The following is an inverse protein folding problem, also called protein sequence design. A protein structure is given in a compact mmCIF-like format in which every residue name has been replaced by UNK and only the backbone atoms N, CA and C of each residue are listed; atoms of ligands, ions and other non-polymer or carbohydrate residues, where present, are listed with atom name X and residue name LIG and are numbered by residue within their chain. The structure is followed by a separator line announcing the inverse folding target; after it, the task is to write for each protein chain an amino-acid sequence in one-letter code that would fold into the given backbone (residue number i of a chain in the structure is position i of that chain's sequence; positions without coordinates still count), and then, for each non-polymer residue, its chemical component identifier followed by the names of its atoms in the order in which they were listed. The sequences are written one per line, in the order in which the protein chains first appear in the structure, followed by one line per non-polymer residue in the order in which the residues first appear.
data_IF_110512043500
#
_entry.id   IF_110512043500
#
_cell.length_a   1.000
_cell.length_b   1.000
_cell.length_c   1.000
_cell.angle_alpha   90.00
_cell.angle_beta   90.00
_cell.angle_gamma   90.00
#
_symmetry.space_group_name_H-M   'P 1'
#
loop_
_entity.id
_entity.type
_entity.pdbx_description
1 polymer ?
#
# COMPACT_ATOMS: atom_id res chain seq x y z
N UNK A 1 -36.06 1.57 23.75
CA UNK A 1 -35.02 1.64 23.75
C UNK A 1 -34.00 2.40 22.94
N UNK A 2 -33.70 3.56 22.62
CA UNK A 2 -32.76 4.46 21.92
C UNK A 2 -31.21 3.90 22.14
N UNK A 3 -30.65 3.30 21.26
CA UNK A 3 -29.39 3.20 21.75
C UNK A 3 -28.56 4.13 20.74
N UNK A 4 -27.99 5.31 21.57
CA UNK A 4 -27.43 6.01 20.57
C UNK A 4 -25.71 5.37 20.22
N UNK A 5 -26.30 5.59 18.79
CA UNK A 5 -25.07 4.87 18.23
C UNK A 5 -23.64 6.39 18.28
N UNK A 6 -23.02 5.98 19.41
CA UNK A 6 -21.60 6.96 19.38
C UNK A 6 -20.66 6.94 17.99
N UNK A 7 -20.99 8.48 17.77
CA UNK A 7 -20.71 8.84 16.61
C UNK A 7 -19.26 8.95 16.99
N UNK A 8 -18.43 7.60 16.72
CA UNK A 8 -16.50 7.85 17.73
C UNK A 8 -16.08 8.69 17.05
N UNK A 9 -15.87 9.63 17.53
CA UNK A 9 -14.74 10.77 17.26
C UNK A 9 -13.16 9.85 16.33
N UNK A 10 -13.01 10.61 15.15
CA UNK A 10 -11.78 10.07 14.63
C UNK A 10 -10.68 10.48 15.48
N UNK A 11 -9.82 9.74 15.16
CA UNK A 11 -8.32 10.31 16.42
C UNK A 11 -7.39 11.25 15.29
N UNK A 12 -6.90 12.14 15.51
CA UNK A 12 -5.52 12.69 14.64
C UNK A 12 -4.75 11.57 13.65
N UNK A 13 -4.30 11.23 12.43
CA UNK A 13 -3.42 10.39 11.99
C UNK A 13 -2.01 9.99 12.83
N UNK A 14 -1.79 8.62 12.74
CA UNK A 14 -0.68 8.18 13.82
C UNK A 14 0.48 7.69 12.65
N UNK A 15 1.17 8.17 12.91
CA UNK A 15 2.52 7.76 11.84
C UNK A 15 2.85 6.97 12.99
N UNK A 16 3.62 5.54 12.11
CA UNK A 16 4.28 4.32 12.71
C UNK A 16 5.42 4.05 11.59
N UNK A 17 6.52 3.65 12.22
CA UNK A 17 7.78 2.98 11.41
C UNK A 17 7.50 1.80 12.08
N UNK A 18 7.47 0.57 11.28
CA UNK A 18 7.26 -1.06 10.95
C UNK A 18 7.96 -1.48 10.73
N UNK A 19 9.12 -2.39 11.27
CA UNK A 19 9.43 -3.70 10.44
C UNK A 19 9.14 -5.02 10.85
N UNK A 20 8.98 -5.42 9.76
CA UNK A 20 8.15 -7.00 9.47
C UNK A 20 8.86 -7.90 9.28
N UNK A 21 9.08 -8.91 10.79
CA UNK A 21 9.98 -9.69 10.52
C UNK A 21 9.93 -10.64 9.32
N UNK A 22 10.92 -11.16 8.73
CA UNK A 22 10.84 -11.97 7.29
C UNK A 22 10.16 -13.23 7.37
N UNK A 23 9.60 -14.11 8.39
CA UNK A 23 9.00 -15.05 8.17
C UNK A 23 7.46 -14.57 8.52
N UNK A 24 7.02 -13.39 8.77
CA UNK A 24 5.72 -12.70 8.64
C UNK A 24 5.96 -12.17 6.85
N UNK A 25 6.87 -11.90 6.29
CA UNK A 25 6.37 -10.87 4.85
C UNK A 25 5.42 -11.76 3.65
N UNK A 26 5.37 -13.02 3.84
CA UNK A 26 4.23 -13.53 3.21
C UNK A 26 2.53 -13.74 3.81
N UNK A 27 2.86 -12.56 4.88
CA UNK A 27 1.52 -12.54 5.83
C UNK A 27 0.79 -10.97 5.56
N UNK A 28 -0.38 -11.18 4.97
CA UNK A 28 -0.62 -9.66 4.87
C UNK A 28 -0.99 -9.21 6.08
N UNK A 29 0.22 -8.41 6.84
CA UNK A 29 0.42 -7.55 7.84
C UNK A 29 -0.45 -6.79 8.26
N UNK A 30 -0.51 -5.40 7.07
CA UNK A 30 -0.50 -4.68 7.13
C UNK A 30 -2.38 -4.49 6.64
N UNK A 31 -2.46 -5.18 5.46
CA UNK A 31 -3.81 -5.60 5.16
C UNK A 31 -4.70 -6.17 5.85
N UNK A 32 -4.68 -6.57 7.09
CA UNK A 32 -5.03 -6.91 8.40
C UNK A 32 -5.53 -6.02 9.62
N UNK A 33 -4.72 -5.18 9.47
CA UNK A 33 -4.86 -3.36 10.20
C UNK A 33 -6.40 -2.76 9.30
N UNK A 34 -6.51 -3.14 8.61
CA UNK A 34 -7.78 -2.59 7.97
C UNK A 34 -9.08 -3.71 7.67
N UNK A 35 -8.86 -5.03 7.46
CA UNK A 35 -9.83 -6.01 7.43
C UNK A 35 -10.37 -5.74 8.13
N UNK A 36 -9.48 -6.32 9.41
CA UNK A 36 -9.46 -6.74 11.44
C UNK A 36 -9.92 -5.33 12.06
N UNK A 37 -9.34 -4.22 12.03
CA UNK A 37 -9.56 -3.62 13.10
C UNK A 37 -9.98 -2.16 12.23
N UNK A 38 -10.53 -2.44 10.94
CA UNK A 38 -11.13 -1.41 10.03
C UNK A 38 -10.50 0.27 9.99
N UNK A 39 -8.92 0.21 10.18
CA UNK A 39 -8.26 1.11 9.77
C UNK A 39 -8.22 1.61 8.34
N UNK A 40 -8.24 3.36 7.79
CA UNK A 40 -7.30 3.78 6.75
C UNK A 40 -6.29 3.71 6.93
N UNK A 41 -5.04 2.82 5.79
CA UNK A 41 -3.81 2.69 5.89
C UNK A 41 -3.30 3.31 4.86
N UNK A 42 -1.85 4.62 4.76
CA UNK A 42 -1.51 5.29 3.83
C UNK A 42 -0.29 4.66 4.43
N UNK A 43 0.80 4.21 3.05
CA UNK A 43 2.14 3.57 3.22
C UNK A 43 2.62 4.74 2.63
N UNK A 44 3.83 5.46 3.29
CA UNK A 44 4.26 6.44 2.87
C UNK A 44 5.62 6.67 1.99
N UNK A 45 6.14 5.43 3.03
CA UNK A 45 7.82 5.07 2.69
C UNK A 45 7.37 3.42 2.67
N UNK A 46 8.49 2.81 1.95
CA UNK A 46 9.16 1.85 2.37
C UNK A 46 10.48 1.27 1.64
N UNK A 47 11.17 0.44 2.75
CA UNK A 47 12.76 0.01 1.77
C UNK A 47 12.20 -1.78 1.73
N UNK A 48 12.78 -1.99 0.63
CA UNK A 48 12.83 -3.67 0.70
C UNK A 48 13.76 -4.10 0.42
N UNK A 49 14.62 -4.21 1.23
CA UNK A 49 16.11 -4.95 1.49
C UNK A 49 15.62 -6.34 0.60
N UNK A 50 16.88 -6.92 -0.02
CA UNK A 50 16.61 -8.02 -0.97
C UNK A 50 17.42 -8.72 -0.24
N UNK A 51 18.23 -8.47 0.74
CA UNK A 51 19.51 -9.31 1.65
C UNK A 51 18.61 -9.89 2.94
N UNK A 52 19.44 -11.20 3.30
CA UNK A 52 18.82 -11.90 4.00
C UNK A 52 18.89 -11.62 5.73
N UNK A 53 19.63 -10.35 5.71
CA UNK A 53 20.25 -9.88 7.24
C UNK A 53 19.35 -8.73 7.65
N UNK A 54 18.83 -7.77 6.69
CA UNK A 54 17.72 -6.86 6.77
C UNK A 54 16.62 -6.74 6.42
N UNK A 55 16.03 -6.75 7.70
CA UNK A 55 14.21 -6.14 6.85
C UNK A 55 13.87 -5.29 6.62
N UNK A 56 13.04 -5.45 5.75
CA UNK A 56 12.60 -4.21 4.97
C UNK A 56 11.78 -3.47 6.18
N UNK A 57 11.50 -1.55 6.42
CA UNK A 57 10.66 -1.13 6.56
C UNK A 57 9.56 -0.53 5.99
N UNK A 58 8.32 -0.06 6.58
CA UNK A 58 7.45 0.62 6.32
C UNK A 58 6.97 1.69 6.64
N UNK A 59 6.72 2.90 6.40
CA UNK A 59 6.09 4.18 7.07
C UNK A 59 4.78 4.25 6.42
N UNK A 60 4.05 3.91 7.93
CA UNK A 60 2.72 4.20 7.52
C UNK A 60 1.86 5.47 8.15
N UNK A 61 0.35 5.67 7.91
CA UNK A 61 0.07 6.31 8.17
C UNK A 61 -1.32 5.51 8.70
N UNK A 62 -1.92 5.42 9.65
CA UNK A 62 -2.99 4.79 9.98
C UNK A 62 -4.28 5.95 10.91
N UNK A 63 -5.22 5.84 10.14
CA UNK A 63 -6.47 6.61 10.55
C UNK A 63 -7.90 6.09 10.72
N UNK A 64 -8.39 5.87 12.05
CA UNK A 64 -9.17 5.39 12.56
C UNK A 64 -10.15 6.07 14.29
N UNK A 65 -10.78 5.03 14.65
CA UNK A 65 -11.14 6.00 16.00
C UNK A 65 -9.74 5.29 17.25
N UNK A 66 -9.66 5.97 17.96
CA UNK A 66 -8.84 5.73 19.35
C UNK A 66 -8.92 4.15 19.55
N UNK A 67 -9.72 3.30 19.47
CA UNK A 67 -9.97 2.32 19.90
C UNK A 67 -9.26 0.85 18.73
N UNK A 68 -9.84 1.30 17.44
CA UNK A 68 -9.22 0.78 16.34
C UNK A 68 -7.64 0.92 16.25
N UNK A 69 -7.18 2.04 16.84
CA UNK A 69 -5.78 2.09 16.43
C UNK A 69 -4.82 1.50 17.57
N UNK A 70 -5.80 1.72 19.27
CA UNK A 70 -4.94 0.74 20.12
C UNK A 70 -5.15 -0.56 19.61
N UNK A 71 -5.71 -1.29 19.65
CA UNK A 71 -6.25 -2.60 19.00
C UNK A 71 -5.36 -3.27 18.36
N UNK A 72 -5.26 -2.28 17.19
CA UNK A 72 -4.22 -2.64 16.08
C UNK A 72 -2.51 -2.74 16.13
N UNK A 73 -2.30 -1.36 17.00
CA UNK A 73 -0.56 -1.34 17.19
C UNK A 73 -1.09 -2.68 18.53
N UNK A 74 -1.79 -3.11 19.36
CA UNK A 74 -1.50 -4.47 20.00
C UNK A 74 -1.52 -5.80 19.50
N UNK A 75 -1.87 -5.48 18.55
CA UNK A 75 -1.66 -7.13 17.12
C UNK A 75 -0.64 -6.82 16.51
N UNK A 76 -0.05 -5.84 16.07
CA UNK A 76 1.33 -5.40 15.50
C UNK A 76 2.42 -6.35 16.61
N UNK A 77 2.43 -5.43 18.22
CA UNK A 77 3.10 -5.70 19.18
C UNK A 77 3.25 -7.49 19.07
N UNK A 78 1.56 -7.63 19.42
CA UNK A 78 1.47 -9.00 19.63
C UNK A 78 2.08 -10.50 18.50
N UNK A 79 2.24 -10.13 17.46
CA UNK A 79 2.60 -10.72 16.14
C UNK A 79 4.16 -10.62 16.26
N UNK A 80 5.07 -9.72 17.13
CA UNK A 80 6.53 -9.42 17.18
C UNK A 80 6.85 -8.91 15.94
N UNK A 81 5.84 -7.62 15.39
CA UNK A 81 6.50 -7.10 14.68
C UNK A 81 7.00 -5.20 15.11
N UNK A 82 8.04 -5.30 15.14
CA UNK A 82 9.05 -3.87 15.46
C UNK A 82 8.29 -3.20 15.21
N UNK A 83 8.01 -2.37 15.88
CA UNK A 83 7.69 -0.34 15.82
C UNK A 83 8.80 0.29 16.51
N UNK A 84 9.89 0.47 15.09
CA UNK A 84 10.56 1.69 15.28
C UNK A 84 10.35 2.79 15.57
N UNK A 85 8.70 3.62 15.20
CA UNK A 85 8.94 5.30 15.82
C UNK A 85 7.47 5.26 15.72
N UNK A 86 6.88 5.86 16.63
CA UNK A 86 5.08 6.24 16.67
C UNK A 86 5.00 7.58 16.76
N UNK A 87 4.34 8.29 16.27
CA UNK A 87 3.83 9.67 16.30
C UNK A 87 3.08 10.00 15.93
N UNK A 88 1.85 10.72 16.68
CA UNK A 88 0.15 11.00 16.61
C UNK A 88 0.51 12.64 15.81
N UNK A 89 0.13 13.28 14.79
CA UNK A 89 -0.20 14.21 13.79
C UNK A 89 -0.87 15.60 14.60
N UNK A 90 -0.22 16.04 15.23
CA UNK A 90 -0.48 17.24 15.78
C UNK A 90 0.21 17.84 17.35
N UNK A 91 0.88 16.47 17.56
CA UNK A 91 2.43 17.12 18.44
C UNK A 91 3.60 17.19 17.53
N UNK A 92 3.70 18.81 17.43
CA UNK A 92 5.32 19.40 16.94
C UNK A 92 5.75 19.08 15.15
N UNK A 93 6.30 20.01 14.78
CA UNK A 93 6.45 20.81 13.46
C UNK A 93 7.83 19.49 12.38
N UNK A 94 7.53 19.82 11.70
CA UNK A 94 8.31 19.09 10.43
C UNK A 94 9.64 19.58 9.70
N UNK A 95 10.74 18.52 9.79
CA UNK A 95 12.27 19.37 9.44
C UNK A 95 12.45 17.13 8.73
N UNK A 96 13.06 17.38 7.81
CA UNK A 96 13.52 18.21 6.70
C UNK A 96 14.22 17.11 5.60
N UNK A 97 13.64 17.07 4.00
CA UNK A 97 14.87 16.73 2.96
C UNK A 97 13.74 15.03 3.14
N UNK A 98 13.76 14.83 2.03
CA UNK A 98 13.60 13.80 0.57
C UNK A 98 13.96 14.09 -0.32
N UNK A 99 15.20 14.28 -0.80
CA UNK A 99 15.31 14.44 -2.56
C UNK A 99 15.19 13.18 -3.34
N UNK A 100 15.00 13.95 -4.81
CA UNK A 100 14.39 13.12 -5.48
C UNK A 100 15.35 12.19 -5.77
N UNK A 101 15.26 11.04 -6.41
CA UNK A 101 16.03 9.67 -7.21
C UNK A 101 15.87 10.16 -8.75
N UNK A 102 16.38 9.51 -9.57
CA UNK A 102 16.03 9.77 -11.27
C UNK A 102 15.61 8.25 -11.60
N UNK A 103 14.72 8.25 -12.77
CA UNK A 103 14.89 7.34 -13.76
C UNK A 103 15.46 7.14 -14.59
N UNK A 104 16.10 6.00 -14.76
CA UNK A 104 16.58 5.71 -16.42
C UNK A 104 15.46 4.61 -16.81
N UNK A 105 14.95 5.12 -18.12
CA UNK A 105 14.53 4.07 -18.50
C UNK A 105 15.24 3.02 -19.59
N UNK A 106 14.99 1.92 -19.64
CA UNK A 106 15.08 1.20 -21.30
C UNK A 106 13.78 -0.39 -21.05
N UNK A 107 13.54 -0.05 -22.49
CA UNK A 107 13.04 -1.11 -23.24
C UNK A 107 12.30 -2.59 -22.79
N UNK A 108 11.03 -2.63 -23.14
CA UNK A 108 10.32 -3.80 -23.02
C UNK A 108 9.63 -3.95 -24.33
N UNK A 109 10.01 -4.69 -25.24
CA UNK A 109 9.08 -5.49 -26.18
C UNK A 109 8.28 -5.81 -26.27
N UNK A 110 7.01 -5.19 -27.26
CA UNK A 110 5.74 -5.71 -27.09
C UNK A 110 5.17 -7.05 -27.79
N UNK A 111 4.45 -7.84 -27.39
CA UNK A 111 4.06 -8.86 -28.16
C UNK A 111 2.49 -9.39 -27.21
N UNK A 112 1.93 -9.57 -28.18
CA UNK A 112 0.15 -9.01 -28.09
C UNK A 112 -0.26 -9.75 -26.59
N UNK A 113 -1.44 -9.35 -26.23
CA UNK A 113 -2.64 -9.93 -25.51
C UNK A 113 -4.00 -8.56 -24.87
N UNK A 114 -4.97 -9.23 -26.26
CA UNK A 114 -5.88 -7.52 -26.50
C UNK A 114 -7.38 -8.19 -25.72
N UNK A 115 -7.39 -8.40 -24.44
CA UNK A 115 -9.12 -8.01 -23.95
C UNK A 115 -8.92 -7.33 -22.59
N UNK A 116 -8.53 -8.05 -21.41
CA UNK A 116 -8.80 -7.07 -20.45
C UNK A 116 -7.76 -5.76 -19.92
N UNK A 117 -6.62 -6.21 -20.64
CA UNK A 117 -5.72 -4.96 -20.74
C UNK A 117 -6.25 -4.06 -21.46
N UNK A 118 -6.58 -4.04 -22.36
CA UNK A 118 -7.45 -2.77 -23.25
C UNK A 118 -8.97 -1.80 -23.12
N UNK A 119 -9.41 -2.50 -21.43
CA UNK A 119 -10.25 -1.88 -20.78
C UNK A 119 -9.84 -0.81 -19.81
N UNK A 120 -8.47 -1.10 -19.16
CA UNK A 120 -7.56 -0.17 -18.17
C UNK A 120 -6.97 0.50 -19.51
N UNK A 121 -6.40 0.04 -20.23
CA UNK A 121 -5.22 1.05 -20.98
C UNK A 121 -6.33 2.87 -21.80
N UNK A 122 -7.71 1.97 -22.17
CA UNK A 122 -8.24 3.16 -22.45
C UNK A 122 -8.83 4.13 -21.78
N UNK A 123 -9.33 3.81 -20.14
CA UNK A 123 -9.88 4.57 -19.19
C UNK A 123 -8.70 5.28 -18.30
N UNK A 124 -7.53 4.87 -17.85
CA UNK A 124 -6.38 5.73 -17.36
C UNK A 124 -5.67 6.31 -18.11
N UNK A 125 -4.89 5.18 -18.61
CA UNK A 125 -4.12 6.39 -19.85
C UNK A 125 -4.29 7.66 -20.54
N UNK A 126 -5.49 7.84 -20.85
CA UNK A 126 -6.04 9.44 -21.20
C UNK A 126 -5.96 10.38 -20.05
N UNK A 127 -6.44 9.55 -19.08
CA UNK A 127 -6.22 10.58 -17.38
C UNK A 127 -4.96 10.91 -17.01
N UNK A 128 -4.17 9.69 -17.00
CA UNK A 128 -2.60 10.09 -16.36
C UNK A 128 -1.79 10.90 -17.38
N UNK A 129 -2.15 10.73 -18.78
CA UNK A 129 -1.41 11.31 -19.62
C UNK A 129 -1.75 12.62 -20.61
N UNK A 130 -3.05 13.45 -19.70
CA UNK A 130 -3.45 14.79 -19.66
C UNK A 130 -3.56 15.03 -18.75
N UNK A 131 -2.30 14.91 -17.61
CA UNK A 131 -2.41 15.52 -16.30
C UNK A 131 -3.42 15.74 -15.91
N UNK A 132 -4.86 15.14 -16.09
CA UNK A 132 -5.80 15.15 -15.04
C UNK A 132 -6.02 14.85 -13.93
N UNK A 133 -5.36 13.78 -13.06
CA UNK A 133 -5.40 12.98 -12.31
C UNK A 133 -3.99 12.69 -11.78
N UNK A 134 -3.89 13.36 -10.18
CA UNK A 134 -2.93 12.70 -9.67
C UNK A 134 -2.85 11.46 -8.50
N UNK A 135 -3.87 10.72 -9.07
CA UNK A 135 -5.34 9.83 -8.57
C UNK A 135 -5.23 8.86 -9.16
N UNK A 136 -4.99 7.16 -8.84
CA UNK A 136 -5.30 5.92 -9.56
C UNK A 136 -6.19 5.37 -8.22
N UNK A 137 -7.84 5.13 -8.48
CA UNK A 137 -8.36 3.87 -7.92
C UNK A 137 -7.90 2.66 -8.75
N UNK A 138 -7.99 1.54 -7.85
CA UNK A 138 -7.70 0.11 -8.34
C UNK A 138 -8.26 -0.75 -7.89
N UNK A 139 -8.52 -2.02 -7.91
CA UNK A 139 -8.84 -3.15 -7.27
C UNK A 139 -7.43 -4.17 -7.73
N UNK A 140 -6.48 -4.25 -6.45
CA UNK A 140 -5.54 -5.65 -6.92
C UNK A 140 -5.98 -6.80 -6.47
N UNK A 141 -5.59 -7.39 -7.21
CA UNK A 141 -5.41 -8.89 -6.64
C UNK A 141 -4.04 -9.21 -6.87
N UNK A 142 -3.19 -10.18 -5.96
CA UNK A 142 -2.07 -10.43 -5.89
C UNK A 142 -2.27 -11.99 -5.55
N UNK A 143 -1.97 -12.90 -6.50
CA UNK A 143 -2.07 -13.97 -7.37
C UNK A 143 -0.81 -15.06 -6.01
N UNK A 144 -0.82 -16.34 -5.25
CA UNK A 144 -0.25 -17.29 -4.73
C UNK A 144 1.49 -16.75 -5.34
N UNK A 145 1.57 -17.38 -6.61
CA UNK A 145 2.71 -16.78 -7.11
C UNK A 145 3.80 -15.77 -7.65
N UNK A 146 2.95 -14.81 -6.92
CA UNK A 146 3.78 -13.54 -6.46
C UNK A 146 3.62 -13.08 -5.43
N UNK A 147 3.26 -14.19 -4.07
CA UNK A 147 3.25 -13.53 -2.76
C UNK A 147 4.89 -13.40 -2.31
N UNK A 148 5.76 -13.53 -3.35
CA UNK A 148 7.47 -13.45 -2.77
C UNK A 148 7.57 -12.10 -2.98
N UNK A 149 6.83 -11.23 -4.24
CA UNK A 149 6.61 -10.29 -4.19
C UNK A 149 6.14 -9.14 -3.98
N UNK A 150 6.46 -8.23 -2.96
CA UNK A 150 6.21 -7.40 -2.24
C UNK A 150 5.70 -6.02 -2.74
N UNK A 151 4.78 -6.62 -3.32
CA UNK A 151 4.48 -5.75 -4.62
C UNK A 151 4.00 -4.09 -4.73
N UNK A 152 3.08 -4.09 -3.13
CA UNK A 152 2.31 -2.91 -3.03
C UNK A 152 3.51 -2.02 -2.39
N UNK A 153 4.48 -2.05 -1.78
CA UNK A 153 6.21 -1.89 -0.93
C UNK A 153 6.55 -1.36 -2.61
N UNK A 154 6.51 -2.04 -3.28
CA UNK A 154 7.74 -1.69 -4.77
C UNK A 154 6.86 -0.64 -5.64
N UNK A 155 5.56 -0.41 -5.32
CA UNK A 155 4.93 0.75 -5.90
C UNK A 155 5.56 2.30 -4.95
N UNK A 156 5.57 2.37 -3.65
CA UNK A 156 6.37 3.00 -3.00
C UNK A 156 7.83 3.53 -3.14
N UNK A 157 8.56 2.27 -2.56
CA UNK A 157 9.89 2.57 -2.43
C UNK A 157 10.62 2.57 -3.89
N UNK A 158 9.84 2.02 -5.02
CA UNK A 158 10.82 1.99 -6.35
C UNK A 158 9.92 2.86 -7.93
N UNK A 159 8.97 3.56 -7.77
CA UNK A 159 7.69 4.22 -8.44
C UNK A 159 7.20 5.44 -7.68
N UNK A 160 7.59 5.24 -6.58
CA UNK A 160 7.86 6.89 -5.47
C UNK A 160 6.43 7.68 -5.32
N UNK A 161 5.28 6.18 -5.16
CA UNK A 161 3.64 6.95 -5.00
C UNK A 161 3.61 6.25 -3.82
N UNK A 162 2.51 7.36 -2.99
CA UNK A 162 1.96 7.19 -2.03
C UNK A 162 0.78 6.03 -2.51
N UNK A 163 0.78 4.83 -1.44
CA UNK A 163 -0.79 4.17 -1.24
C UNK A 163 -1.19 4.15 -0.71
N UNK A 164 -2.81 4.61 -0.24
CA UNK A 164 -3.63 4.50 0.11
C UNK A 164 -4.52 2.77 0.25
N UNK A 165 -4.39 1.98 1.46
CA UNK A 165 -5.77 0.98 1.14
C UNK A 165 -6.63 1.06 2.11
N UNK A 166 -7.70 1.19 1.04
CA UNK A 166 -9.17 1.28 1.27
C UNK A 166 -9.70 0.34 2.13
N UNK A 167 -9.62 -0.54 1.60
CA UNK A 167 -10.32 -2.19 1.81
C UNK A 167 -9.30 -3.16 0.96
N UNK A 168 -9.43 -4.42 1.98
CA UNK A 168 -9.37 -5.55 2.16
C UNK A 168 -9.90 -6.59 2.28
N UNK A 169 -9.76 -8.06 1.98
CA UNK A 169 -10.57 -9.21 2.43
C UNK A 169 -9.29 -10.17 2.21
N UNK A 170 -8.87 -10.83 3.16
CA UNK A 170 -8.13 -11.58 3.02
C UNK A 170 -8.52 -12.73 3.70
N UNK A 171 -8.84 -13.83 2.63
CA UNK A 171 -9.51 -15.36 2.81
C UNK A 171 -8.15 -16.39 3.51
N UNK A 172 -8.13 -16.55 4.68
CA UNK A 172 -6.85 -17.30 4.31
C UNK A 172 -7.09 -18.89 3.73
N UNK A 173 -7.78 -19.36 3.92
CA UNK A 173 -8.31 -21.03 2.77
C UNK A 173 -8.59 -20.76 1.67
N UNK A 174 -8.10 -19.74 0.97
CA UNK A 174 -8.55 -19.27 -0.50
C UNK A 174 -7.01 -19.70 -1.29
N UNK A 175 -6.92 -19.76 -2.85
CA UNK A 175 -6.02 -20.02 -3.23
C UNK A 175 -5.55 -18.32 -4.12
N UNK A 176 -5.45 -17.24 -3.38
CA UNK A 176 -5.09 -16.30 -3.64
C UNK A 176 -5.43 -15.17 -2.31
N UNK A 177 -4.56 -14.05 -2.11
CA UNK A 177 -4.67 -13.47 -0.89
C UNK A 177 -5.43 -12.08 -0.56
N UNK A 178 -6.95 -11.96 -1.39
CA UNK A 178 -7.72 -11.05 -1.16
C UNK A 178 -7.96 -10.42 -2.26
N UNK A 179 -8.60 -9.05 -2.12
CA UNK A 179 -8.71 -8.34 -2.97
C UNK A 179 -8.03 -7.00 -2.29
N UNK A 180 -7.49 -6.30 -2.94
CA UNK A 180 -6.92 -4.70 -2.41
C UNK A 180 -8.03 -3.81 -3.32
N UNK A 181 -8.45 -2.85 -2.27
CA UNK A 181 -8.72 -1.58 -2.72
C UNK A 181 -7.68 -0.19 -2.82
N UNK A 182 -7.16 -0.18 -3.55
CA UNK A 182 -5.62 0.62 -3.71
C UNK A 182 -6.19 2.20 -4.20
N UNK A 183 -6.16 3.06 -3.78
CA UNK A 183 -6.01 4.78 -4.29
C UNK A 183 -3.95 4.91 -3.89
N UNK A 184 -3.45 5.13 -5.28
CA UNK A 184 -2.60 5.63 -5.63
C UNK A 184 -1.97 6.85 -5.89
N UNK A 185 -1.00 7.83 -5.51
CA UNK A 185 -1.23 9.26 -5.61
C UNK A 185 0.19 9.32 -6.39
N UNK A 186 0.40 10.48 -7.19
CA UNK A 186 1.47 10.52 -7.36
C UNK A 186 1.63 11.25 -8.61
N UNK A 187 3.09 12.32 -9.06
CA UNK A 187 3.46 13.11 -10.47
C UNK A 187 2.71 12.04 -11.54
N UNK A 188 2.50 12.67 -12.89
CA UNK A 188 1.42 11.62 -13.93
C UNK A 188 3.46 10.56 -14.48
N UNK A 189 4.53 10.76 -13.91
CA UNK A 189 5.47 9.81 -14.80
C UNK A 189 5.17 8.87 -13.44
N UNK A 190 5.26 8.98 -12.10
CA UNK A 190 5.43 8.18 -11.13
C UNK A 190 3.80 7.29 -11.28
N UNK A 191 2.89 7.78 -11.44
CA UNK A 191 1.75 7.18 -11.53
C UNK A 191 1.54 6.36 -13.17
N UNK A 192 2.22 7.20 -14.58
CA UNK A 192 2.63 5.83 -15.24
C UNK A 192 3.32 4.69 -15.34
N UNK A 193 4.52 4.68 -14.46
CA UNK A 193 5.61 3.40 -13.71
C UNK A 193 4.70 2.80 -13.37
N UNK A 194 4.29 2.96 -12.09
CA UNK A 194 3.68 2.65 -11.04
C UNK A 194 2.82 1.45 -11.65
N UNK A 195 1.81 2.03 -12.55
CA UNK A 195 0.94 1.02 -13.43
C UNK A 195 1.23 0.29 -14.31
N UNK A 196 1.96 0.76 -15.23
CA UNK A 196 2.76 -0.32 -16.13
C UNK A 196 3.11 -1.48 -15.21
N UNK A 197 3.85 -1.31 -13.96
CA UNK A 197 4.55 -2.04 -13.53
C UNK A 197 3.55 -3.29 -12.63
N UNK A 198 2.63 -2.36 -12.05
CA UNK A 198 1.16 -3.67 -11.86
C UNK A 198 0.39 -4.53 -12.95
N UNK A 199 0.52 -3.34 -13.97
CA UNK A 199 0.32 -4.38 -15.53
C UNK A 199 0.89 -6.05 -15.33
N UNK A 200 2.38 -5.61 -15.09
CA UNK A 200 3.35 -6.82 -15.12
C UNK A 200 2.81 -8.02 -14.57
N UNK A 201 1.73 -7.67 -13.45
CA UNK A 201 1.17 -9.33 -12.49
C UNK A 201 -0.50 -9.78 -12.77
N UNK A 202 -0.60 -8.66 -14.13
CA UNK A 202 -1.85 -9.35 -14.74
C UNK A 202 -1.52 -9.58 -16.23
N UNK A 203 -0.26 -9.31 -16.61
CA UNK A 203 -0.28 -9.88 -18.10
C UNK A 203 0.94 -11.54 -17.46
N UNK A 204 1.55 -11.68 -16.53
CA UNK A 204 2.00 -13.07 -16.09
C UNK A 204 0.87 -14.30 -15.36
N UNK A 205 -0.19 -14.11 -15.42
CA UNK A 205 -1.14 -15.09 -14.23
C UNK A 205 -1.87 -15.99 -15.16
#
# INVERSE_FOLDING_TARGET
MTTFKSKSAKIPPVHIRIRVPQHYQRQPVISRLISRYNLTVNIKAASLTADIDSCGWFDLELQGNPEQVINSLSYLQRMGVDLMQVSIVGSIQPSQDSQSFPISESNIKRYEHTSLVTKWENQLYPQISSNQTNRIRLQLWISKNHYHKPVISELVSRYGVTVNISGALLKPDVQNDGWFDLEIWGSQDQLFSSFSYLQSFFINA
#
